data_IF_445999929188
#
_entry.id   IF_445999929188
#
_cell.length_a   1.000
_cell.length_b   1.000
_cell.length_c   1.000
_cell.angle_alpha   90.00
_cell.angle_beta   90.00
_cell.angle_gamma   90.00
#
_symmetry.space_group_name_H-M   'P 1'
#
loop_
_entity.id
_entity.type
_entity.pdbx_description
1 polymer ?
#
# COMPACT_ATOMS: atom_id res chain seq x y z
N UNK A 1 -1.02 -2.00 30.85
CA UNK A 1 -2.10 -1.54 29.10
C UNK A 1 -2.22 -3.30 29.29
N UNK A 2 -3.14 -3.86 28.68
CA UNK A 2 -3.42 -5.15 28.05
C UNK A 2 -4.39 -4.85 26.53
N UNK A 3 -3.52 -6.18 25.82
CA UNK A 3 -3.91 -6.13 24.57
C UNK A 3 -5.57 -6.30 24.44
N UNK A 4 -6.74 -6.29 24.25
CA UNK A 4 -7.99 -7.02 23.83
C UNK A 4 -7.69 -7.77 22.49
N UNK A 5 -7.12 -6.84 21.26
CA UNK A 5 -7.21 -7.58 20.03
C UNK A 5 -5.98 -6.95 19.51
N UNK A 6 -5.03 -8.11 19.29
CA UNK A 6 -3.46 -8.17 18.67
C UNK A 6 -3.74 -7.62 16.92
N UNK A 7 -4.79 -7.60 16.24
CA UNK A 7 -5.28 -7.77 15.23
C UNK A 7 -6.77 -7.10 14.54
N UNK A 8 -6.52 -5.96 14.94
CA UNK A 8 -7.72 -4.94 14.32
C UNK A 8 -8.21 -4.94 12.87
N UNK A 9 -7.21 -5.28 11.78
CA UNK A 9 -7.29 -4.83 10.92
C UNK A 9 -6.06 -4.56 9.85
N UNK A 10 -5.69 -4.91 8.83
CA UNK A 10 -4.73 -4.37 8.24
C UNK A 10 -4.85 -2.91 7.31
N UNK A 11 -3.65 -1.94 7.31
CA UNK A 11 -3.42 -0.96 6.68
C UNK A 11 -2.42 -1.37 5.84
N UNK A 12 -2.99 0.08 4.74
CA UNK A 12 -2.25 0.25 3.20
C UNK A 12 -1.20 0.59 3.83
N UNK A 13 0.28 0.98 2.85
CA UNK A 13 1.12 1.65 3.25
C UNK A 13 1.04 2.97 2.31
N UNK A 14 0.11 3.76 2.08
CA UNK A 14 -0.97 4.46 1.82
C UNK A 14 -1.45 5.45 2.97
N UNK A 15 -2.00 4.76 3.04
CA UNK A 15 -3.21 5.13 4.81
C UNK A 15 -2.44 5.58 5.81
N UNK A 16 -1.18 4.51 5.65
CA UNK A 16 -0.39 4.65 6.94
C UNK A 16 0.43 6.28 7.01
N UNK A 17 1.10 6.13 5.47
CA UNK A 17 1.38 7.36 5.08
C UNK A 17 0.88 8.65 5.18
N UNK A 18 -0.57 9.04 4.60
CA UNK A 18 -1.14 9.77 5.07
C UNK A 18 -1.77 10.01 6.77
N UNK A 19 -1.83 8.82 7.59
CA UNK A 19 -1.94 9.09 9.13
C UNK A 19 -0.95 10.02 9.65
N UNK A 20 0.65 9.46 9.08
CA UNK A 20 1.58 10.24 10.16
C UNK A 20 2.02 11.35 9.16
N UNK A 21 1.64 11.68 7.96
CA UNK A 21 1.78 12.69 7.58
C UNK A 21 0.62 14.00 8.19
N UNK A 22 -0.66 13.73 8.57
CA UNK A 22 -2.07 14.53 9.32
C UNK A 22 -1.22 14.46 10.54
N UNK A 23 -0.43 13.60 11.33
CA UNK A 23 0.14 13.50 12.63
C UNK A 23 0.78 14.55 13.05
N UNK A 24 1.91 14.57 11.84
CA UNK A 24 2.85 15.47 12.12
C UNK A 24 2.35 16.80 11.81
N UNK A 25 1.48 17.42 10.90
CA UNK A 25 1.19 18.63 10.61
C UNK A 25 0.11 18.99 12.01
N UNK A 26 -0.41 18.07 12.77
CA UNK A 26 -0.91 18.34 14.28
C UNK A 26 0.16 18.81 14.88
N UNK A 27 1.13 17.79 15.10
CA UNK A 27 1.96 18.78 16.45
C UNK A 27 2.23 19.78 15.68
N UNK A 28 2.93 20.27 14.95
CA UNK A 28 3.68 21.31 14.19
C UNK A 28 2.42 22.65 14.55
N UNK A 29 1.18 22.15 14.58
CA UNK A 29 0.03 23.54 15.05
C UNK A 29 -0.05 24.05 16.02
N UNK A 30 0.04 22.57 16.84
CA UNK A 30 0.35 22.87 18.25
C UNK A 30 1.44 22.69 19.06
N UNK A 31 2.20 23.35 18.51
CA UNK A 31 3.74 23.65 18.74
C UNK A 31 4.48 22.50 20.09
N UNK A 32 3.82 21.80 20.32
CA UNK A 32 4.75 20.44 20.82
C UNK A 32 4.67 18.75 19.99
N UNK A 33 5.64 18.90 20.39
CA UNK A 33 6.05 17.09 19.78
C UNK A 33 6.18 16.45 21.11
N UNK A 34 5.68 14.97 21.35
CA UNK A 34 5.61 15.11 22.66
C UNK A 34 6.84 14.05 22.83
N UNK A 35 7.54 13.73 21.86
CA UNK A 35 8.36 13.01 22.33
C UNK A 35 9.65 12.76 21.13
N UNK A 36 10.54 12.42 21.27
CA UNK A 36 11.95 12.50 20.04
C UNK A 36 12.12 11.29 19.50
N UNK A 37 11.71 10.31 20.22
CA UNK A 37 11.55 9.07 19.79
C UNK A 37 10.83 8.92 18.56
N UNK A 38 9.46 9.80 18.81
CA UNK A 38 7.82 9.67 17.99
C UNK A 38 8.25 10.07 16.71
N UNK A 39 9.14 11.41 16.91
CA UNK A 39 10.00 12.16 15.43
C UNK A 39 10.56 11.27 15.27
N UNK A 40 11.66 10.64 15.42
CA UNK A 40 12.30 9.69 14.44
C UNK A 40 11.81 8.62 13.67
N UNK A 41 10.85 8.31 14.25
CA UNK A 41 9.99 6.84 13.78
C UNK A 41 9.29 7.72 13.20
N UNK A 42 8.35 8.33 12.78
CA UNK A 42 7.41 9.21 11.96
C UNK A 42 8.40 9.60 10.42
N UNK A 43 9.45 10.59 10.92
CA UNK A 43 10.24 11.14 10.04
C UNK A 43 10.74 9.77 8.76
N UNK A 44 11.50 8.99 9.68
CA UNK A 44 12.00 7.44 8.63
C UNK A 44 10.96 6.49 8.17
N UNK A 45 9.50 6.20 8.90
CA UNK A 45 8.81 5.49 8.22
C UNK A 45 8.03 6.33 6.75
N UNK A 46 8.08 7.83 7.05
CA UNK A 46 7.42 8.51 6.12
C UNK A 46 8.32 8.50 4.95
N UNK A 47 9.73 8.91 5.40
CA UNK A 47 10.73 8.68 4.46
C UNK A 47 10.88 7.33 3.47
N UNK A 48 10.72 6.27 3.83
CA UNK A 48 10.17 4.79 3.22
C UNK A 48 9.53 4.67 2.61
N UNK A 49 7.82 5.32 3.33
CA UNK A 49 7.19 5.29 2.17
C UNK A 49 6.63 6.55 0.85
N UNK A 50 7.59 7.30 1.21
CA UNK A 50 7.76 7.72 0.29
C UNK A 50 7.98 7.94 -1.04
N UNK A 51 9.30 5.88 -1.04
CA UNK A 51 10.29 5.59 -2.18
C UNK A 51 9.22 4.33 -2.37
N UNK A 52 8.62 4.31 -2.14
CA UNK A 52 7.20 2.88 -2.43
C UNK A 52 6.53 3.61 -3.10
N UNK A 53 5.13 3.01 -3.71
CA UNK A 53 4.17 3.38 -4.80
C UNK A 53 3.07 3.91 -3.81
N UNK A 54 3.24 3.86 -2.69
CA UNK A 54 2.01 4.91 -1.99
C UNK A 54 2.49 5.84 -1.68
N UNK A 55 3.25 6.18 -2.03
CA UNK A 55 4.24 8.10 -2.16
C UNK A 55 3.72 8.80 -2.85
N UNK A 56 3.06 8.21 -4.59
CA UNK A 56 1.78 8.57 -5.42
C UNK A 56 0.38 8.14 -5.36
N UNK A 57 0.30 7.29 -4.98
CA UNK A 57 -1.34 7.08 -4.86
C UNK A 57 -2.03 8.22 -4.04
N UNK A 58 -3.19 8.35 -4.52
CA UNK A 58 -4.46 8.90 -3.97
C UNK A 58 -5.27 8.00 -3.40
N UNK A 59 -6.48 8.30 -2.58
CA UNK A 59 -7.57 7.79 -1.65
C UNK A 59 -8.48 7.65 -3.09
N UNK A 60 -8.40 8.08 -4.24
CA UNK A 60 -9.38 7.82 -5.57
C UNK A 60 -8.49 7.01 -5.75
N UNK A 61 -7.51 7.18 -6.43
CA UNK A 61 -6.54 5.78 -7.15
C UNK A 61 -6.85 4.19 -6.24
N UNK A 62 -6.98 4.32 -5.17
CA UNK A 62 -6.91 2.94 -4.28
C UNK A 62 -8.47 2.66 -4.24
N UNK A 63 -9.63 3.51 -4.21
CA UNK A 63 -11.02 2.75 -4.56
C UNK A 63 -11.63 2.40 -5.82
N UNK A 64 -10.72 3.49 -6.94
CA UNK A 64 -11.04 2.75 -7.89
C UNK A 64 -9.75 0.92 -8.17
N UNK A 65 -9.09 0.89 -7.70
CA UNK A 65 -8.36 -0.30 -7.97
C UNK A 65 -9.13 -1.67 -7.03
N UNK A 66 -9.54 -0.87 -5.71
CA UNK A 66 -10.59 -1.91 -5.50
C UNK A 66 -11.59 -2.70 -5.98
N UNK A 67 -12.25 -1.38 -6.31
CA UNK A 67 -13.46 -1.58 -7.27
C UNK A 67 -13.14 -2.40 -8.48
N UNK A 68 -11.97 -2.34 -9.07
CA UNK A 68 -11.87 -3.15 -10.77
C UNK A 68 -11.20 -4.61 -10.07
N UNK A 69 -10.96 -4.92 -9.14
CA UNK A 69 -10.10 -6.04 -8.20
C UNK A 69 -11.60 -7.02 -8.05
N UNK A 70 -12.67 -6.36 -7.65
CA UNK A 70 -14.04 -6.95 -7.20
C UNK A 70 -14.16 -8.48 -8.16
N UNK A 71 -14.41 -8.35 -9.17
CA UNK A 71 -14.44 -9.76 -10.07
C UNK A 71 -13.63 -10.73 -10.03
N UNK A 72 -12.57 -10.37 -9.11
CA UNK A 72 -11.59 -11.28 -9.03
C UNK A 72 -11.30 -12.06 -7.71
N UNK A 73 -11.31 -13.61 -7.41
CA UNK A 73 -11.82 -13.96 -6.06
C UNK A 73 -9.84 -14.29 -5.58
N UNK A 74 -9.60 -13.03 -5.20
CA UNK A 74 -8.49 -11.96 -4.20
C UNK A 74 -8.65 -12.25 -3.11
N UNK A 75 -7.92 -12.76 -2.27
CA UNK A 75 -7.80 -12.67 -0.56
C UNK A 75 -7.28 -11.19 -0.74
N UNK A 76 -8.12 -10.87 0.90
CA UNK A 76 -7.45 -9.32 1.29
C UNK A 76 -6.23 -8.95 1.09
N UNK A 77 -5.09 -9.61 2.02
CA UNK A 77 -3.96 -9.92 1.91
C UNK A 77 -3.21 -9.75 0.69
N UNK A 78 -3.74 -10.41 -0.49
CA UNK A 78 -3.23 -10.28 -2.08
C UNK A 78 -3.59 -8.91 -2.37
N UNK A 79 -4.88 -8.44 -2.04
CA UNK A 79 -5.05 -7.15 -2.79
C UNK A 79 -4.05 -6.39 -2.04
N UNK A 80 -3.98 -6.11 -0.75
CA UNK A 80 -3.23 -5.28 0.29
C UNK A 80 -1.21 -4.72 -0.39
N UNK A 81 -0.91 -6.35 -0.94
CA UNK A 81 0.01 -6.81 -1.34
C UNK A 81 0.45 -6.12 -2.97
N UNK A 82 -0.90 -6.58 -3.80
CA UNK A 82 -0.63 -5.48 -5.00
C UNK A 82 -0.74 -3.85 -4.73
N UNK A 83 -1.84 -3.41 -4.25
CA UNK A 83 -1.51 -2.12 -3.60
C UNK A 83 -0.39 -1.71 -3.32
N UNK A 84 0.39 -2.13 -2.65
CA UNK A 84 1.53 -2.02 -2.03
C UNK A 84 2.99 -1.55 -2.61
N UNK A 85 3.24 -2.59 -3.43
CA UNK A 85 4.09 -3.24 -4.46
C UNK A 85 4.42 -3.13 -5.47
N UNK A 86 2.99 -2.78 -6.28
CA UNK A 86 2.03 -2.61 -7.71
C UNK A 86 2.96 -3.59 -8.65
N UNK A 87 2.67 -4.72 -8.67
CA UNK A 87 3.51 -5.80 -9.26
C UNK A 87 2.90 -5.73 -10.84
N UNK A 88 4.05 -5.15 -11.96
CA UNK A 88 3.87 -5.07 -13.29
C UNK A 88 3.97 -5.85 -14.04
N UNK A 89 4.64 -6.98 -13.32
CA UNK A 89 4.94 -8.72 -14.51
C UNK A 89 3.91 -9.71 -14.09
N UNK A 90 3.61 -10.46 -14.60
CA UNK A 90 3.39 -11.83 -14.37
C UNK A 90 4.08 -12.45 -13.00
N UNK A 91 5.56 -12.23 -13.15
CA UNK A 91 6.58 -12.80 -12.77
C UNK A 91 6.27 -12.35 -11.16
N UNK A 92 6.10 -11.29 -11.07
CA UNK A 92 5.92 -10.33 -10.08
C UNK A 92 4.86 -10.70 -9.22
N UNK A 93 3.65 -10.72 -10.01
CA UNK A 93 1.93 -10.86 -9.69
C UNK A 93 1.87 -12.49 -9.10
N UNK A 94 3.01 -13.28 -9.66
CA UNK A 94 2.65 -14.66 -9.52
C UNK A 94 3.56 -15.15 -7.75
N UNK A 95 4.37 -14.15 -7.04
CA UNK A 95 5.24 -13.54 -6.07
C UNK A 95 3.85 -13.08 -4.88
N UNK A 96 3.07 -12.60 -5.92
CA UNK A 96 2.24 -11.66 -4.76
C UNK A 96 0.51 -12.85 -4.43
N UNK A 97 0.50 -13.05 -5.29
CA UNK A 97 -1.01 -14.14 -5.69
C UNK A 97 -0.42 -15.43 -5.91
N UNK A 98 -0.55 -16.82 -4.86
CA UNK A 98 -0.58 -18.14 -4.68
C UNK A 98 -0.95 -18.75 -5.57
N UNK A 99 -0.39 -19.58 -6.56
CA UNK A 99 -0.96 -20.47 -7.23
C UNK A 99 -1.37 -19.71 -8.56
N UNK A 100 -1.18 -18.37 -9.02
CA UNK A 100 -1.56 -17.54 -9.74
C UNK A 100 -2.00 -18.27 -11.39
N UNK A 101 -1.58 -19.30 -11.76
CA UNK A 101 -1.89 -20.17 -12.70
C UNK A 101 -2.65 -21.10 -12.69
N UNK A 102 -2.85 -21.69 -11.69
CA UNK A 102 -4.17 -23.06 -11.37
C UNK A 102 -5.14 -21.65 -10.81
N UNK A 103 -5.30 -20.91 -10.61
CA UNK A 103 -6.78 -20.09 -10.08
C UNK A 103 -7.31 -18.70 -11.20
N UNK A 104 -6.23 -18.40 -11.80
CA UNK A 104 -6.89 -17.82 -12.91
C UNK A 104 -6.27 -17.63 -14.24
N UNK A 105 -6.91 -17.72 -15.22
CA UNK A 105 -6.91 -17.51 -16.87
C UNK A 105 -5.95 -16.18 -17.23
N UNK A 106 -5.11 -17.01 -18.23
CA UNK A 106 -4.12 -15.68 -19.22
C UNK A 106 -5.00 -14.76 -18.80
N UNK A 107 -6.00 -14.60 -19.45
CA UNK A 107 -6.74 -12.91 -19.74
C UNK A 107 -7.28 -12.58 -18.40
N UNK A 108 -7.58 -13.24 -17.38
CA UNK A 108 -7.69 -12.52 -16.19
C UNK A 108 -6.42 -11.82 -15.53
N UNK A 109 -5.43 -12.65 -15.34
CA UNK A 109 -3.68 -12.25 -14.85
C UNK A 109 -3.72 -11.02 -15.69
N UNK A 110 -3.83 -11.23 -17.70
CA UNK A 110 -3.33 -9.72 -18.12
C UNK A 110 -4.00 -8.37 -17.80
N UNK A 111 -5.70 -8.91 -17.56
CA UNK A 111 -6.22 -8.00 -16.87
C UNK A 111 -5.97 -7.41 -15.63
N UNK A 112 -5.70 -8.49 -15.08
CA UNK A 112 -5.30 -7.53 -13.59
C UNK A 112 -3.93 -7.31 -13.74
N UNK A 113 -2.82 -7.67 -14.29
CA UNK A 113 -1.76 -6.56 -14.81
C UNK A 113 -2.00 -5.27 -15.21
N UNK A 114 -3.20 -4.79 -16.23
CA UNK A 114 -3.62 -4.04 -16.59
C UNK A 114 -4.02 -2.86 -15.53
N UNK A 115 -4.75 -3.70 -14.52
CA UNK A 115 -5.66 -2.43 -13.26
C UNK A 115 -4.34 -2.34 -12.31
N UNK A 116 -3.35 -3.20 -12.29
CA UNK A 116 -1.88 -2.57 -11.40
C UNK A 116 -1.21 -1.36 -12.39
N UNK A 117 -1.15 -1.31 -13.36
CA UNK A 117 -0.52 -0.77 -14.22
C UNK A 117 -1.46 0.61 -14.17
N UNK A 118 -2.02 0.93 -14.25
CA UNK A 118 -3.54 1.93 -14.06
C UNK A 118 -2.56 2.66 -12.65
N UNK A 119 -2.34 2.22 -11.56
CA UNK A 119 -1.57 2.73 -10.24
C UNK A 119 -0.67 3.58 -10.78
N UNK A 120 -0.69 4.89 -10.09
CA UNK A 120 0.26 6.10 -10.11
C UNK A 120 1.82 5.16 -9.98
N UNK A 121 2.94 5.82 -10.93
CA UNK A 121 4.19 5.41 -11.07
C UNK A 121 4.72 5.87 -9.68
N UNK A 122 5.39 5.01 -8.87
CA UNK A 122 6.31 5.74 -7.78
C UNK A 122 6.88 6.91 -7.90
N UNK A 123 7.46 7.71 -7.30
CA UNK A 123 7.99 9.02 -7.13
C UNK A 123 9.16 9.36 -7.60
N UNK A 124 10.38 7.58 -6.95
CA UNK A 124 11.54 7.54 -7.16
C UNK A 124 11.47 5.97 -7.38
N UNK A 125 12.15 5.72 -7.89
CA UNK A 125 12.07 4.03 -8.25
C UNK A 125 13.29 3.85 -7.18
N UNK A 126 12.55 3.13 -6.46
CA UNK A 126 13.56 2.23 -5.18
C UNK A 126 14.59 1.27 -6.00
N UNK A 127 15.67 1.37 -6.23
CA UNK A 127 16.62 0.72 -6.73
C UNK A 127 16.29 -0.68 -5.99
N UNK A 128 16.27 -2.02 -6.83
CA UNK A 128 16.39 -3.20 -6.69
C UNK A 128 17.58 -4.22 -6.43
#
# INVERSE_FOLDING_TARGET
MKVLNPMVGMLSNQEVLAHITAMKARYTKEGQMKSSNLETVMKEVREYLLLTPAGSQTPADMDRFLESLIPFDLEKAEILQMLNERPITAAELDCVVEELESRFSGEEIEQMLEVVKALPKPLKAVPV
#
